data_IF_071180519359
#
_entry.id   IF_071180519359
#
_cell.length_a   1.000
_cell.length_b   1.000
_cell.length_c   1.000
_cell.angle_alpha   90.00
_cell.angle_beta   90.00
_cell.angle_gamma   90.00
#
_symmetry.space_group_name_H-M   'P 1'
#
loop_
_entity.id
_entity.type
_entity.pdbx_description
1 polymer ?
#
# COMPACT_ATOMS: atom_id res chain seq x y z
N UNK A 1 18.63 39.83 -5.77
CA UNK A 1 18.99 38.73 -5.90
C UNK A 1 17.90 37.35 -6.53
N UNK A 2 17.70 37.16 -7.64
CA UNK A 2 16.99 35.70 -8.05
C UNK A 2 16.70 34.73 -6.97
N UNK A 3 15.06 34.38 -6.62
CA UNK A 3 15.06 33.49 -5.98
C UNK A 3 15.16 32.12 -7.16
N UNK A 4 16.07 31.26 -6.80
CA UNK A 4 16.27 30.17 -7.80
C UNK A 4 14.91 29.04 -7.81
N UNK A 5 14.26 29.02 -9.15
CA UNK A 5 12.88 28.55 -8.93
C UNK A 5 13.66 27.11 -8.74
N UNK A 6 13.32 26.82 -7.50
CA UNK A 6 13.08 24.83 -7.24
C UNK A 6 12.19 24.36 -8.84
N UNK A 7 13.30 24.08 -10.18
CA UNK A 7 12.35 23.10 -10.81
C UNK A 7 12.00 21.92 -9.69
N UNK A 8 10.84 21.71 -9.72
CA UNK A 8 10.22 20.34 -9.39
C UNK A 8 10.21 19.66 -10.22
N UNK A 9 11.44 18.20 -9.98
CA UNK A 9 11.18 17.24 -11.08
C UNK A 9 9.78 17.09 -11.76
N UNK A 10 9.11 16.86 -13.07
CA UNK A 10 8.09 16.42 -13.22
C UNK A 10 7.92 15.07 -13.70
N UNK A 11 6.87 14.22 -12.97
CA UNK A 11 7.01 12.75 -13.49
C UNK A 11 5.39 12.14 -14.09
N UNK A 12 5.67 11.22 -14.69
CA UNK A 12 5.20 10.87 -15.78
C UNK A 12 4.81 9.32 -15.47
N UNK A 13 3.30 9.21 -14.71
CA UNK A 13 2.92 7.85 -14.00
C UNK A 13 2.29 7.05 -15.25
N UNK A 14 2.67 6.17 -16.07
CA UNK A 14 2.43 4.75 -16.61
C UNK A 14 1.56 3.42 -16.32
N UNK A 15 1.51 3.41 -15.19
CA UNK A 15 0.71 2.12 -14.48
C UNK A 15 0.61 3.07 -13.22
N UNK A 16 -0.18 1.88 -12.31
CA UNK A 16 -0.92 2.32 -11.17
C UNK A 16 0.45 1.80 -9.96
N UNK A 17 0.43 2.46 -8.71
CA UNK A 17 1.17 1.83 -7.97
C UNK A 17 0.23 1.42 -6.72
N UNK A 18 0.53 0.09 -6.85
CA UNK A 18 -0.02 -0.21 -5.45
C UNK A 18 0.57 -0.81 -3.88
N UNK A 19 0.31 -0.42 -3.28
CA UNK A 19 1.30 0.14 -1.80
C UNK A 19 0.76 -1.78 -0.75
N UNK A 20 1.66 -2.40 -0.81
CA UNK A 20 1.24 -3.72 -0.29
C UNK A 20 2.03 -4.12 0.90
N UNK A 21 2.13 -4.66 1.72
CA UNK A 21 2.75 -4.74 3.03
C UNK A 21 1.31 -5.02 4.45
N UNK A 22 2.41 -5.48 5.86
CA UNK A 22 1.77 -5.24 7.18
C UNK A 22 0.62 -3.73 7.08
N UNK A 23 0.06 -4.34 8.28
CA UNK A 23 -0.50 -3.18 8.66
C UNK A 23 0.55 -2.33 10.00
N UNK A 24 0.31 -1.17 9.59
CA UNK A 24 1.76 -0.33 10.33
C UNK A 24 2.71 -0.08 9.61
N UNK A 25 2.95 -0.79 8.31
CA UNK A 25 3.90 -0.80 7.49
C UNK A 25 3.86 0.83 7.15
N UNK A 26 3.54 1.30 7.03
CA UNK A 26 3.05 3.08 6.79
C UNK A 26 2.02 3.45 5.01
N UNK A 27 1.59 1.87 4.59
CA UNK A 27 1.40 2.23 3.63
C UNK A 27 0.28 3.39 2.87
N UNK A 28 -0.88 3.59 3.87
CA UNK A 28 -1.68 5.25 3.37
C UNK A 28 -0.91 6.06 3.45
N UNK A 29 0.01 6.33 4.38
CA UNK A 29 1.07 8.10 4.92
C UNK A 29 1.95 8.28 3.73
N UNK A 30 2.76 6.99 3.72
CA UNK A 30 3.61 6.64 2.37
C UNK A 30 2.67 6.77 0.90
N UNK A 31 1.77 6.30 0.74
CA UNK A 31 0.79 6.30 -0.62
C UNK A 31 0.51 7.59 -0.89
N UNK A 32 -0.33 8.07 0.18
CA UNK A 32 -0.51 9.82 0.30
C UNK A 32 0.32 10.72 -0.03
N UNK A 33 1.61 10.50 0.49
CA UNK A 33 2.67 11.69 0.10
C UNK A 33 3.44 11.11 -1.00
N UNK A 34 3.31 10.23 -2.15
CA UNK A 34 3.92 9.28 -3.31
C UNK A 34 2.75 10.33 -4.03
N UNK A 35 1.49 10.11 -3.79
CA UNK A 35 0.50 10.50 -5.19
C UNK A 35 0.20 12.08 -4.83
N UNK A 36 0.37 13.00 -3.97
CA UNK A 36 1.18 14.34 -4.19
C UNK A 36 2.27 14.77 -4.79
N UNK A 37 3.09 14.16 -4.77
CA UNK A 37 4.84 14.34 -5.16
C UNK A 37 4.35 13.72 -6.78
N UNK A 38 3.36 12.67 -6.64
CA UNK A 38 3.46 12.75 -8.57
C UNK A 38 2.15 13.44 -9.16
N UNK A 39 2.06 13.79 -8.25
CA UNK A 39 0.15 14.91 -8.58
C UNK A 39 -0.79 13.97 -9.34
N UNK A 40 -0.94 12.72 -9.06
CA UNK A 40 -1.83 11.49 -9.14
C UNK A 40 -2.95 11.58 -7.62
N UNK A 41 -3.93 10.80 -8.26
CA UNK A 41 -4.99 10.29 -7.15
C UNK A 41 -3.94 9.51 -5.83
N UNK A 42 -4.79 9.63 -4.98
CA UNK A 42 -4.54 8.75 -3.86
C UNK A 42 -5.65 7.81 -3.67
N UNK A 43 -6.29 6.13 -4.17
CA UNK A 43 -7.11 5.51 -3.69
C UNK A 43 -6.31 4.71 -2.07
N UNK A 44 -8.30 3.97 -2.09
CA UNK A 44 -7.97 2.63 -1.06
C UNK A 44 -8.98 1.77 -0.87
N UNK A 45 -8.26 0.77 -1.50
CA UNK A 45 -9.54 -0.23 -1.58
C UNK A 45 -10.36 -0.59 -0.57
N UNK A 46 -9.83 -0.45 0.59
CA UNK A 46 -11.10 -0.40 2.26
C UNK A 46 -11.98 0.50 2.03
N UNK A 47 -11.53 1.68 1.58
CA UNK A 47 -12.84 2.72 1.69
C UNK A 47 -13.40 2.49 0.27
N UNK A 48 -13.36 2.26 -0.34
CA UNK A 48 -14.22 1.80 -2.20
C UNK A 48 -14.93 0.75 -2.03
N UNK A 49 -14.61 -0.41 -0.80
CA UNK A 49 -15.45 -1.51 -0.41
C UNK A 49 -16.45 -1.19 0.07
N UNK A 50 -15.64 -0.24 1.19
CA UNK A 50 -17.06 0.36 2.65
C UNK A 50 -18.01 0.74 1.23
N UNK A 51 -17.72 1.89 0.90
CA UNK A 51 -18.66 2.78 -0.03
C UNK A 51 -19.34 1.81 -1.04
N UNK A 52 -18.66 0.64 -1.77
CA UNK A 52 -19.99 0.18 -2.29
C UNK A 52 -20.50 -1.10 -1.59
N UNK A 53 -20.41 -0.97 -0.60
CA UNK A 53 -21.17 -1.63 0.35
C UNK A 53 -22.21 -1.51 1.15
N UNK A 54 -21.96 -0.16 1.48
CA UNK A 54 -22.78 0.45 2.83
C UNK A 54 -22.40 0.32 3.92
N UNK A 55 -21.15 -0.19 4.23
CA UNK A 55 -20.95 -0.57 5.30
C UNK A 55 -19.51 -0.61 5.63
N UNK A 56 -19.29 -0.93 6.54
CA UNK A 56 -17.56 -0.60 7.19
C UNK A 56 -17.10 -2.34 6.98
N UNK A 57 -15.71 -2.46 6.90
CA UNK A 57 -15.01 -3.69 6.82
C UNK A 57 -15.54 -4.94 7.65
N UNK A 58 -15.26 -3.87 9.35
CA UNK A 58 -15.88 -5.03 10.58
C UNK A 58 -17.26 -5.39 10.23
N UNK A 59 -18.22 -4.58 9.78
CA UNK A 59 -19.76 -4.86 9.67
C UNK A 59 -19.52 -5.95 8.41
N UNK A 60 -19.04 -5.81 7.28
CA UNK A 60 -18.90 -6.94 5.78
C UNK A 60 -18.35 -8.12 6.50
N UNK A 61 -17.34 -8.21 7.70
CA UNK A 61 -16.71 -9.29 8.29
C UNK A 61 -17.62 -9.98 9.18
N UNK A 62 -18.64 -9.13 9.57
CA UNK A 62 -19.33 -10.04 10.46
C UNK A 62 -20.85 -10.72 10.08
N UNK A 63 -21.18 -9.91 9.25
CA UNK A 63 -21.95 -10.30 8.13
C UNK A 63 -22.72 -11.24 7.35
N UNK A 64 -21.46 -10.97 6.38
CA UNK A 64 -20.80 -11.85 5.06
C UNK A 64 -19.82 -13.04 5.02
N UNK A 65 -19.00 -12.76 6.13
CA UNK A 65 -18.09 -13.55 6.19
C UNK A 65 -16.44 -12.82 5.65
N UNK A 66 -15.16 -13.67 6.05
CA UNK A 66 -14.17 -13.55 4.91
C UNK A 66 -14.00 -13.38 3.43
N UNK A 67 -14.75 -14.84 3.15
CA UNK A 67 -14.48 -14.91 1.76
C UNK A 67 -15.42 -14.23 0.90
N UNK A 68 -16.45 -13.93 1.34
CA UNK A 68 -17.33 -12.40 0.59
C UNK A 68 -16.36 -11.24 0.35
N UNK A 69 -16.07 -10.65 1.40
CA UNK A 69 -15.06 -9.65 1.67
C UNK A 69 -14.26 -9.96 0.51
N UNK A 70 -13.05 -10.74 0.37
CA UNK A 70 -11.98 -11.45 -0.56
C UNK A 70 -12.58 -11.43 -1.64
N UNK A 71 -14.25 -12.06 -2.13
CA UNK A 71 -14.20 -11.51 -3.30
C UNK A 71 -14.12 -10.08 -4.27
N UNK A 72 -14.90 -9.59 -3.01
CA UNK A 72 -15.53 -7.92 -3.09
C UNK A 72 -14.04 -6.91 -3.31
N UNK A 73 -12.95 -7.50 -2.39
CA UNK A 73 -11.90 -7.11 -2.53
C UNK A 73 -11.04 -7.62 -4.09
N UNK A 74 -10.72 -8.35 -4.61
CA UNK A 74 -10.75 -8.90 -5.97
C UNK A 74 -11.39 -7.92 -6.98
N UNK A 75 -12.65 -7.57 -6.78
CA UNK A 75 -13.59 -6.98 -8.12
C UNK A 75 -12.80 -5.38 -8.07
N UNK A 76 -12.84 -4.70 -6.39
CA UNK A 76 -12.52 -4.08 -6.46
C UNK A 76 -11.02 -3.53 -7.18
N UNK A 77 -10.48 -4.05 -6.39
CA UNK A 77 -8.85 -3.83 -7.36
C UNK A 77 -9.13 -4.08 -8.44
N UNK A 78 -9.23 -4.47 -8.88
CA UNK A 78 -9.44 -5.19 -10.49
C UNK A 78 -9.82 -3.76 -11.05
N UNK A 79 -11.12 -3.28 -11.01
CA UNK A 79 -11.83 -1.84 -11.02
C UNK A 79 -10.76 -0.66 -11.27
N UNK A 80 -10.46 -0.51 -10.17
CA UNK A 80 -9.41 0.51 -9.48
C UNK A 80 -8.00 0.43 -10.37
N UNK A 81 -7.96 -0.56 -10.87
CA UNK A 81 -6.52 -0.86 -11.78
C UNK A 81 -6.95 -0.42 -13.21
N UNK A 82 -7.97 -0.58 -13.23
CA UNK A 82 -8.12 0.20 -14.96
C UNK A 82 -8.63 1.49 -14.80
N UNK A 83 -9.50 2.16 -13.98
CA UNK A 83 -10.04 3.11 -13.78
C UNK A 83 -9.17 4.68 -14.25
N UNK A 84 -8.29 4.93 -13.09
CA UNK A 84 -7.58 5.92 -13.23
C UNK A 84 -5.86 5.82 -12.60
N UNK A 85 -4.77 5.81 -13.25
CA UNK A 85 -3.72 5.90 -12.94
C UNK A 85 -3.35 6.84 -11.26
N UNK A 86 -2.81 6.20 -10.57
CA UNK A 86 -2.67 6.54 -8.99
C UNK A 86 -1.64 6.07 -8.08
N UNK A 87 -2.33 6.13 -7.05
CA UNK A 87 -1.37 5.73 -6.12
C UNK A 87 -2.76 4.59 -5.04
N UNK A 88 -2.18 3.13 -5.77
CA UNK A 88 -3.83 2.70 -4.30
C UNK A 88 -2.87 1.95 -3.30
N UNK A 89 -3.68 2.17 -2.03
CA UNK A 89 -3.24 1.33 -0.80
C UNK A 89 -4.17 0.40 -0.53
N UNK A 90 -3.82 -0.58 -0.19
CA UNK A 90 -4.66 -2.13 -0.22
C UNK A 90 -4.81 -2.14 1.20
N UNK A 91 -5.81 -3.06 1.62
CA UNK A 91 -5.79 -3.95 2.73
C UNK A 91 -4.59 -4.85 3.13
N UNK A 92 -4.38 -5.20 4.25
CA UNK A 92 -2.83 -6.15 4.39
C UNK A 92 -3.34 -7.56 3.87
N UNK A 93 -4.73 -7.95 3.39
CA UNK A 93 -4.70 -9.38 3.31
C UNK A 93 -4.64 -9.55 1.62
N UNK A 94 -5.10 -8.00 0.73
CA UNK A 94 -5.26 -7.85 -0.62
C UNK A 94 -4.34 -8.71 -1.16
N UNK A 95 -3.13 -8.83 -0.66
CA UNK A 95 -1.67 -9.28 -1.70
C UNK A 95 -1.42 -10.66 -1.56
N UNK A 96 -2.15 -11.11 -0.77
CA UNK A 96 -2.22 -12.81 -0.10
C UNK A 96 -3.02 -13.52 -1.33
N UNK A 97 -3.95 -13.43 -1.86
CA UNK A 97 -4.42 -13.54 -2.97
C UNK A 97 -3.83 -13.75 -4.28
N UNK A 98 -3.51 -14.97 -4.93
CA UNK A 98 -2.50 -14.98 -6.24
C UNK A 98 -3.30 -14.23 -7.07
N UNK A 99 -4.43 -14.41 -7.87
CA UNK A 99 -5.22 -13.20 -8.51
C UNK A 99 -5.10 -11.88 -8.54
N UNK A 100 -5.17 -11.18 -7.27
CA UNK A 100 -5.14 -10.23 -7.15
C UNK A 100 -3.20 -9.84 -7.15
N UNK A 101 -2.35 -10.68 -6.99
CA UNK A 101 -0.96 -10.47 -7.67
C UNK A 101 -0.84 -10.29 -8.87
N UNK A 102 -1.48 -11.17 -9.69
CA UNK A 102 -1.35 -11.44 -11.10
C UNK A 102 -1.84 -10.01 -11.50
N UNK A 103 -3.11 -9.72 -10.93
CA UNK A 103 -3.59 -8.37 -11.54
C UNK A 103 -3.26 -7.09 -11.17
N UNK A 104 -2.57 -7.03 -10.98
CA UNK A 104 -1.55 -5.65 -10.12
C UNK A 104 -0.12 -6.06 -10.70
N UNK A 105 0.78 -7.15 -11.02
CA UNK A 105 1.95 -6.99 -11.89
C UNK A 105 1.58 -6.73 -13.23
N UNK A 106 0.15 -7.39 -13.57
CA UNK A 106 -0.25 -7.17 -14.79
C UNK A 106 -0.41 -5.54 -15.59
N UNK A 107 -1.60 -4.90 -14.64
CA UNK A 107 -2.10 -3.52 -14.53
C UNK A 107 -1.80 -2.28 -13.76
N UNK A 108 -0.66 -2.45 -12.93
CA UNK A 108 0.09 -1.95 -12.06
C UNK A 108 1.74 -1.95 -11.82
N UNK A 109 1.85 -1.72 -10.38
CA UNK A 109 3.19 -2.14 -9.84
C UNK A 109 2.67 -2.30 -8.50
N UNK A 110 3.28 -3.55 -7.99
CA UNK A 110 3.58 -3.73 -6.40
C UNK A 110 4.58 -3.10 -5.77
N UNK A 111 4.59 -2.15 -4.99
CA UNK A 111 5.34 -1.87 -4.27
C UNK A 111 5.20 -1.99 -2.50
N UNK A 112 5.88 -2.73 -1.94
CA UNK A 112 6.01 -3.27 -0.90
C UNK A 112 7.11 -2.61 0.19
N UNK A 113 5.99 -1.74 1.30
CA UNK A 113 6.95 -1.51 2.58
C UNK A 113 7.03 -2.40 3.43
N UNK A 114 8.34 -2.67 3.26
CA UNK A 114 9.23 -3.84 4.04
C UNK A 114 9.43 -3.36 5.39
N UNK A 115 8.32 -3.28 6.25
CA UNK A 115 8.63 -2.65 7.94
C UNK A 115 9.33 -3.98 8.64
N UNK A 116 10.41 -4.26 9.53
CA UNK A 116 10.65 -5.15 10.49
C UNK A 116 9.36 -5.32 11.47
N UNK A 117 9.47 -6.63 12.53
CA UNK A 117 8.33 -6.76 13.48
C UNK A 117 8.39 -6.02 14.43
N UNK A 118 9.76 -5.20 14.73
CA UNK A 118 10.19 -4.35 15.89
C UNK A 118 9.56 -3.21 15.66
N UNK A 119 9.43 -2.50 14.24
CA UNK A 119 8.89 -1.29 13.70
C UNK A 119 7.50 -1.53 13.77
N UNK A 120 6.90 -2.45 13.20
CA UNK A 120 5.54 -2.92 13.03
C UNK A 120 5.03 -2.66 14.59
N UNK A 121 5.69 -3.13 15.58
CA UNK A 121 4.88 -3.57 16.96
C UNK A 121 5.09 -2.04 17.33
N UNK A 122 5.93 -1.38 17.32
CA UNK A 122 5.75 -0.05 17.39
C UNK A 122 4.94 0.79 17.17
N UNK A 123 4.68 0.90 16.15
CA UNK A 123 3.35 1.72 15.32
C UNK A 123 2.40 1.12 15.40
N UNK A 124 1.74 0.41 16.01
CA UNK A 124 0.23 -0.37 15.90
C UNK A 124 0.45 -0.88 17.67
N UNK A 125 1.54 -0.95 18.52
CA UNK A 125 0.80 -1.35 20.01
C UNK A 125 -0.16 -0.47 20.64
N UNK A 126 0.02 0.52 20.36
CA UNK A 126 -1.51 1.75 21.14
C UNK A 126 -2.01 2.16 20.74
N UNK A 127 -2.76 1.24 19.47
CA UNK A 127 -4.02 1.72 18.53
C UNK A 127 -5.25 0.51 18.51
N UNK A 128 -6.08 0.89 19.35
CA UNK A 128 -7.39 0.40 19.65
C UNK A 128 -7.86 -0.06 18.20
N UNK A 129 -7.78 0.67 16.75
CA UNK A 129 -8.65 0.44 15.62
C UNK A 129 -7.98 -0.72 15.32
N UNK A 130 -6.67 -1.44 15.04
CA UNK A 130 -6.86 -2.79 15.33
C UNK A 130 -7.02 -3.87 15.24
N UNK A 131 -8.88 -4.53 14.74
CA UNK A 131 -9.28 -5.35 15.57
C UNK A 131 -8.41 -7.36 15.60
N UNK A 132 -7.78 -7.06 14.46
CA UNK A 132 -7.24 -8.88 14.28
C UNK A 132 -5.76 -8.25 16.03
N UNK A 133 -5.58 -7.75 16.48
CA UNK A 133 -4.50 -7.78 17.46
C UNK A 133 -5.19 -7.53 18.84
N UNK A 134 -6.64 -7.16 19.00
CA UNK A 134 -7.38 -7.73 20.27
C UNK A 134 -7.48 -8.77 20.71
N UNK A 135 -6.58 -9.48 20.89
CA UNK A 135 -6.51 -10.78 21.40
C UNK A 135 -5.59 -10.88 23.04
N UNK A 136 -5.16 -11.99 23.67
CA UNK A 136 -4.74 -11.89 25.32
C UNK A 136 -3.17 -11.68 24.97
N UNK A 137 -2.55 -11.97 23.90
CA UNK A 137 -1.44 -11.62 23.18
C UNK A 137 -1.20 -10.99 22.35
N UNK A 138 -1.42 -9.40 22.02
CA UNK A 138 -1.46 -8.51 20.74
C UNK A 138 0.43 -9.32 20.17
N UNK A 139 1.13 -9.08 20.87
CA UNK A 139 2.53 -9.28 19.98
C UNK A 139 2.71 -10.75 19.15
N UNK A 140 2.17 -11.62 20.20
CA UNK A 140 2.74 -13.11 19.98
C UNK A 140 1.70 -13.17 18.34
N UNK A 141 -0.06 -12.40 18.45
CA UNK A 141 -0.34 -12.75 16.78
C UNK A 141 0.08 -11.64 15.69
N UNK A 142 0.83 -10.68 16.27
CA UNK A 142 1.27 -10.03 15.41
C UNK A 142 2.60 -10.85 14.79
N UNK A 143 3.05 -11.19 15.43
CA UNK A 143 4.78 -12.20 15.27
C UNK A 143 4.10 -13.67 14.22
N UNK A 144 2.76 -13.92 14.75
CA UNK A 144 2.17 -15.33 13.71
C UNK A 144 1.86 -14.53 12.35
N UNK A 145 1.13 -13.91 12.03
CA UNK A 145 0.53 -12.87 11.38
C UNK A 145 2.01 -12.54 10.46
N UNK A 146 2.99 -11.49 10.92
CA UNK A 146 4.27 -10.83 10.41
C UNK A 146 4.95 -12.45 8.96
N UNK A 147 5.21 -13.44 10.25
CA UNK A 147 5.44 -15.23 9.86
C UNK A 147 5.27 -15.36 8.50
N UNK A 148 3.90 -15.36 8.63
CA UNK A 148 2.50 -16.14 7.43
C UNK A 148 3.09 -14.98 6.09
N UNK A 149 2.55 -14.10 6.22
CA UNK A 149 2.32 -13.03 4.83
C UNK A 149 3.36 -12.38 4.57
N UNK A 150 4.61 -12.36 5.42
CA UNK A 150 5.83 -11.90 4.61
C UNK A 150 6.26 -12.68 3.51
N UNK A 151 6.36 -14.00 3.20
CA UNK A 151 6.99 -14.52 1.98
C UNK A 151 5.68 -14.54 0.77
N UNK A 152 4.76 -13.93 0.99
CA UNK A 152 4.11 -13.77 -0.16
C UNK A 152 4.34 -11.81 -0.41
N UNK A 153 4.57 -11.38 0.06
CA UNK A 153 5.21 -9.57 0.01
C UNK A 153 6.36 -9.83 -0.73
N UNK A 154 7.28 -10.50 -0.04
CA UNK A 154 8.25 -10.59 -0.56
C UNK A 154 8.02 -11.14 -2.19
N UNK A 155 6.88 -11.36 -2.68
CA UNK A 155 6.75 -11.33 -4.45
C UNK A 155 6.83 -10.48 -4.97
N UNK A 156 6.52 -9.17 -4.55
CA UNK A 156 6.10 -7.79 -4.82
C UNK A 156 7.34 -7.32 -5.78
N UNK A 157 7.16 -6.77 -7.04
CA UNK A 157 7.81 -6.08 -8.17
C UNK A 157 8.72 -5.61 -7.17
N UNK A 158 8.56 -4.40 -6.65
CA UNK A 158 9.29 -3.59 -6.22
C UNK A 158 9.31 -3.25 -4.25
N UNK A 159 10.62 -3.71 -3.70
CA UNK A 159 10.89 -3.80 -2.51
C UNK A 159 11.63 -2.82 -2.14
N UNK A 160 10.96 -1.94 -0.69
CA UNK A 160 11.08 -0.79 -0.58
C UNK A 160 11.29 -1.05 0.89
N UNK A 161 12.38 -1.07 1.96
CA UNK A 161 12.67 -0.81 3.61
C UNK A 161 12.48 -0.15 3.92
N UNK A 162 11.17 -0.20 5.16
CA UNK A 162 10.46 0.90 6.11
C UNK A 162 11.81 1.00 6.96
N UNK A 163 12.97 2.16 7.40
CA UNK A 163 13.50 1.81 8.39
C UNK A 163 13.19 2.51 9.66
N UNK A 164 13.60 2.48 10.90
CA UNK A 164 13.26 3.22 11.94
C UNK A 164 13.49 4.54 11.79
N UNK A 165 12.95 5.95 12.36
CA UNK A 165 13.57 6.79 12.30
C UNK A 165 13.26 7.76 11.04
N UNK A 166 12.82 6.99 9.88
CA UNK A 166 12.30 8.08 8.52
C UNK A 166 11.39 9.07 8.37
N UNK A 167 11.62 9.92 8.21
CA UNK A 167 10.66 10.61 7.99
C UNK A 167 9.22 9.83 6.80
N UNK A 168 7.99 10.51 6.53
CA UNK A 168 6.74 10.21 5.48
C UNK A 168 7.40 10.41 3.60
N UNK A 169 8.35 11.76 4.15
CA UNK A 169 9.14 12.54 2.62
C UNK A 169 10.30 11.36 2.25
N UNK A 170 11.18 11.27 3.44
CA UNK A 170 12.36 10.11 2.92
C UNK A 170 12.25 8.46 2.84
N UNK A 171 10.69 8.50 2.93
CA UNK A 171 9.78 7.24 2.31
C UNK A 171 9.49 7.21 1.36
N UNK A 172 8.82 8.38 0.83
CA UNK A 172 8.11 8.31 -0.65
C UNK A 172 9.28 8.94 -1.46
N UNK A 173 10.73 9.62 -0.76
CA UNK A 173 11.65 9.75 -2.32
C UNK A 173 12.41 8.28 -2.49
N UNK A 174 12.44 7.56 -1.25
CA UNK A 174 13.13 5.88 -1.08
C UNK A 174 12.33 5.20 -2.51
N UNK A 175 11.13 5.84 -2.52
CA UNK A 175 9.45 4.87 -3.31
C UNK A 175 10.06 5.32 -5.00
N UNK A 176 9.89 6.37 -4.76
CA UNK A 176 10.66 6.63 -6.15
C UNK A 176 11.70 6.35 -6.85
N UNK A 177 12.73 6.56 -6.45
CA UNK A 177 13.87 6.29 -6.72
C UNK A 177 13.67 4.68 -7.19
N UNK A 178 13.13 4.03 -6.16
CA UNK A 178 12.99 2.52 -6.81
C UNK A 178 12.62 2.00 -7.80
N UNK A 179 11.30 2.90 -7.96
CA UNK A 179 10.25 3.34 -9.33
C UNK A 179 11.53 3.32 -10.22
N UNK A 180 11.73 4.48 -10.46
CA UNK A 180 12.82 5.13 -11.53
C UNK A 180 13.85 4.37 -12.13
N UNK A 181 14.50 3.43 -10.82
CA UNK A 181 15.69 2.34 -11.40
C UNK A 181 15.09 1.26 -11.81
N UNK A 182 13.99 0.28 -11.12
CA UNK A 182 13.70 -0.96 -11.08
C UNK A 182 12.23 -1.15 -12.29
N UNK A 183 11.61 0.51 -12.27
CA UNK A 183 10.49 -0.36 -12.58
C UNK A 183 10.22 1.15 -14.35
N UNK A 184 10.88 1.67 -15.04
CA UNK A 184 11.35 3.14 -16.16
C UNK A 184 9.66 2.57 -16.88
N UNK A 185 8.96 1.61 -16.77
CA UNK A 185 7.63 1.51 -17.82
C UNK A 185 6.23 1.82 -17.06
N UNK A 186 6.65 2.35 -15.56
CA UNK A 186 5.71 2.32 -14.24
C UNK A 186 5.74 4.24 -14.69
N UNK A 187 6.96 4.84 -13.86
CA UNK A 187 7.22 5.63 -13.43
C UNK A 187 8.54 6.16 -14.04
N UNK A 188 8.28 7.54 -14.71
CA UNK A 188 9.14 8.36 -15.11
C UNK A 188 9.29 9.49 -15.43
N UNK A 189 10.83 10.30 -14.67
CA UNK A 189 11.05 11.36 -14.76
C UNK A 189 11.51 12.48 -15.82
N UNK A 190 10.82 13.14 -16.51
CA UNK A 190 10.84 13.94 -17.24
C UNK A 190 11.26 15.47 -17.33
N UNK A 191 12.00 15.69 -17.66
CA UNK A 191 13.08 16.99 -17.85
C UNK A 191 12.28 17.86 -18.56
N UNK A 192 11.29 18.71 -17.73
CA UNK A 192 10.28 19.82 -18.67
C UNK A 192 11.82 20.98 -18.69
#
# INVERSE_FOLDING_TARGET
MGKKKHIQPHFILKKTIVMVGMMGAGKTAVGRGLSQRLSVPFLDSDSEIETAANRTVPEIFKRDGEKFFRAREAEVIARLLEEKRGVLSTGGGAFLAQDNRIKITTRGVSVWLDADLDLLWQRVRLKDTRPLLRTADPFATLTKIYGNRVPTYAKADVVVKSISGLSIEEMVDRVIDKLLSDRPDVLEMSIA
#
